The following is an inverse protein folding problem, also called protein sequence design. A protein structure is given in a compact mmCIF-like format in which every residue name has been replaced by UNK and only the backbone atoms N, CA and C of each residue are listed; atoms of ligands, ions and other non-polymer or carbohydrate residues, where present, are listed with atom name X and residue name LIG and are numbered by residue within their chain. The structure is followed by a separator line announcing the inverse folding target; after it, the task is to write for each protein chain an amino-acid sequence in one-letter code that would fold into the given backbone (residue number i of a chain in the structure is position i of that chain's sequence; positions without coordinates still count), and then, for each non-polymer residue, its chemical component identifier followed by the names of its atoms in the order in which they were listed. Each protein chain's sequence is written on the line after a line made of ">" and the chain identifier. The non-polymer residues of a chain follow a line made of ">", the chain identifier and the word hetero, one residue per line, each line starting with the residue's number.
data_IF_000837997861
#
_entry.id   IF_000837997861
#
_cell.length_a   1.000
_cell.length_b   1.000
_cell.length_c   1.000
_cell.angle_alpha   90.00
_cell.angle_beta   90.00
_cell.angle_gamma   90.00
#
_symmetry.space_group_name_H-M   'P 1'
#
loop_
_entity.id
_entity.type
_entity.pdbx_description
1 polymer ?
#
# COMPACT_ATOMS: atom_id res chain seq x y z
N UNK A 1 -26.47 -12.00 -1.90
CA UNK A 1 -25.16 -11.85 -1.31
C UNK A 1 -25.43 -10.57 -0.23
N UNK A 2 -25.50 -10.52 0.83
CA UNK A 2 -25.17 -9.30 1.42
C UNK A 2 -23.98 -9.02 2.50
N UNK A 3 -23.39 -7.93 2.58
CA UNK A 3 -22.27 -7.51 3.47
C UNK A 3 -22.73 -7.73 4.76
N UNK A 4 -21.92 -8.57 5.91
CA UNK A 4 -22.53 -8.37 7.25
C UNK A 4 -21.47 -7.86 8.22
N UNK A 5 -19.93 -8.00 7.80
CA UNK A 5 -19.12 -6.83 8.43
C UNK A 5 -17.86 -6.36 7.63
N UNK A 6 -17.69 -4.85 7.89
CA UNK A 6 -16.46 -4.32 7.84
C UNK A 6 -15.47 -4.59 8.68
N UNK A 7 -14.08 -4.79 9.01
CA UNK A 7 -13.14 -5.25 9.42
C UNK A 7 -11.91 -3.90 8.55
N UNK A 8 -11.46 -3.30 9.98
CA UNK A 8 -10.24 -2.16 9.16
C UNK A 8 -9.28 -2.58 10.17
N UNK A 9 -7.75 -3.18 9.66
CA UNK A 9 -6.66 -3.56 10.82
C UNK A 9 -5.49 -2.46 9.70
N UNK A 10 -4.93 -2.06 11.23
CA UNK A 10 -4.39 -0.79 11.14
C UNK A 10 -2.77 -1.66 11.43
N UNK A 11 -1.74 -1.20 10.39
CA UNK A 11 -0.35 -1.92 10.67
C UNK A 11 0.65 -1.00 11.07
N UNK A 12 1.38 -1.11 12.05
CA UNK A 12 2.38 -0.48 12.25
C UNK A 12 3.95 -0.96 12.44
N UNK A 13 4.85 -0.56 12.44
CA UNK A 13 5.96 -1.10 12.16
C UNK A 13 7.40 -0.64 12.27
N UNK A 14 8.23 -1.29 11.47
CA UNK A 14 9.51 -1.25 10.94
C UNK A 14 9.36 -2.42 10.14
N UNK A 15 9.95 -1.72 8.55
CA UNK A 15 10.44 -2.84 8.17
C UNK A 15 11.46 -3.85 7.80
N UNK A 16 11.32 -5.00 8.08
CA UNK A 16 12.16 -5.93 8.64
C UNK A 16 12.44 -6.82 7.26
N UNK A 17 11.59 -6.94 6.11
CA UNK A 17 12.11 -7.86 4.71
C UNK A 17 13.37 -7.16 4.15
N UNK A 18 13.36 -8.27 3.54
CA UNK A 18 14.73 -7.80 2.57
C UNK A 18 14.52 -6.58 1.36
N UNK A 19 15.85 -6.39 1.37
CA UNK A 19 15.94 -4.90 0.70
C UNK A 19 15.28 -5.87 -0.88
N UNK A 20 14.19 -5.45 -1.83
CA UNK A 20 14.27 -5.55 -2.66
C UNK A 20 15.05 -5.12 -3.34
N UNK A 21 15.57 -5.97 -4.38
CA UNK A 21 16.54 -5.23 -5.66
C UNK A 21 15.73 -4.30 -6.48
N UNK A 22 16.90 -3.14 -6.42
CA UNK A 22 16.28 -1.62 -7.12
C UNK A 22 15.88 -2.25 -8.42
N UNK A 23 14.71 -2.81 -8.80
CA UNK A 23 14.10 -2.65 -10.50
C UNK A 23 14.45 -1.47 -10.91
N UNK A 24 13.96 -0.95 -12.04
CA UNK A 24 14.03 0.22 -12.24
C UNK A 24 12.75 0.28 -11.83
N UNK A 25 12.81 1.82 -11.45
CA UNK A 25 11.29 2.83 -11.27
C UNK A 25 10.40 2.43 -12.18
N UNK A 26 8.95 2.88 -11.87
CA UNK A 26 7.89 2.81 -12.46
C UNK A 26 8.08 4.17 -13.49
N UNK A 27 7.45 4.45 -15.02
CA UNK A 27 7.94 5.27 -15.70
C UNK A 27 7.02 5.85 -15.35
N UNK A 28 7.74 7.29 -14.87
CA UNK A 28 6.38 8.65 -14.87
C UNK A 28 6.13 9.75 -15.79
N UNK A 29 5.54 10.44 -15.80
CA UNK A 29 4.74 11.47 -17.15
C UNK A 29 6.12 12.38 -17.83
N UNK A 30 6.57 12.46 -16.72
CA UNK A 30 7.94 13.39 -17.04
C UNK A 30 9.40 12.99 -17.33
N UNK A 31 9.21 11.16 -17.46
CA UNK A 31 10.63 10.73 -18.05
C UNK A 31 11.09 10.92 -19.15
N UNK A 32 10.32 11.56 -20.01
CA UNK A 32 10.52 11.86 -21.46
C UNK A 32 11.60 12.94 -21.70
N UNK A 33 11.82 13.94 -20.32
CA UNK A 33 12.22 14.91 -20.37
C UNK A 33 13.67 14.04 -19.51
N UNK A 34 14.68 14.58 -20.60
CA UNK A 34 16.16 13.85 -19.06
C UNK A 34 16.34 14.50 -18.20
N UNK A 35 16.16 15.84 -17.91
CA UNK A 35 15.86 16.25 -16.69
C UNK A 35 15.45 15.71 -15.22
N UNK A 36 13.94 15.22 -15.81
CA UNK A 36 13.38 14.82 -14.70
C UNK A 36 13.34 13.14 -14.59
N UNK A 37 14.18 12.39 -15.21
CA UNK A 37 14.17 11.22 -15.89
C UNK A 37 15.70 10.89 -14.71
N UNK A 38 14.97 10.73 -13.32
CA UNK A 38 16.02 10.53 -12.59
C UNK A 38 15.88 8.97 -11.77
N UNK A 39 17.43 8.26 -11.46
CA UNK A 39 16.99 6.98 -10.83
C UNK A 39 16.55 7.51 -9.20
N UNK A 40 14.83 7.47 -9.16
CA UNK A 40 14.66 7.63 -7.84
C UNK A 40 13.23 6.52 -7.49
N UNK A 41 14.10 5.35 -7.52
CA UNK A 41 13.06 4.19 -6.72
C UNK A 41 12.36 4.25 -5.35
N UNK A 42 11.80 4.45 -5.03
CA UNK A 42 11.48 4.65 -3.14
C UNK A 42 11.27 2.94 -2.88
N UNK A 43 12.65 2.27 -2.68
CA UNK A 43 12.71 0.87 -2.15
C UNK A 43 12.26 1.21 -0.86
N UNK A 44 11.52 0.05 0.19
CA UNK A 44 11.63 0.11 1.48
C UNK A 44 12.89 -0.84 1.66
N UNK A 45 13.72 0.59 2.33
CA UNK A 45 15.06 -0.67 3.30
C UNK A 45 14.34 -1.30 4.69
N UNK A 46 14.77 -2.13 4.96
CA UNK A 46 14.97 -2.36 6.54
C UNK A 46 15.67 -1.35 7.49
N UNK A 47 14.19 -1.52 8.28
CA UNK A 47 14.42 0.26 9.25
C UNK A 47 13.40 0.90 9.12
N UNK A 48 12.65 0.79 7.88
CA UNK A 48 12.04 2.11 7.29
C UNK A 48 10.89 2.22 8.40
N UNK A 49 9.52 3.12 8.44
CA UNK A 49 8.58 3.01 9.14
C UNK A 49 7.45 2.64 8.35
N UNK A 50 6.58 1.75 8.63
CA UNK A 50 5.30 0.92 7.82
C UNK A 50 4.20 1.54 8.62
N UNK A 51 3.71 2.02 7.69
CA UNK A 51 1.74 2.49 8.10
C UNK A 51 1.10 1.43 6.97
N UNK A 52 0.34 0.59 7.30
CA UNK A 52 -0.62 0.41 6.34
C UNK A 52 -2.05 0.12 6.99
N UNK A 53 -3.16 0.60 6.16
CA UNK A 53 -4.44 0.07 6.33
C UNK A 53 -5.51 -0.74 5.20
N UNK A 54 -5.67 -1.62 6.06
CA UNK A 54 -6.31 -2.67 5.32
C UNK A 54 -7.99 -2.71 5.70
N UNK A 55 -8.92 -2.74 4.23
CA UNK A 55 -10.26 -3.37 4.93
C UNK A 55 -10.42 -5.07 4.44
N UNK A 56 -11.19 -5.38 4.99
CA UNK A 56 -11.73 -6.63 5.09
C UNK A 56 -13.56 -6.68 4.83
N UNK A 57 -13.70 -7.36 4.04
CA UNK A 57 -15.59 -7.00 4.15
C UNK A 57 -15.82 -8.85 4.13
N UNK A 58 -16.65 -9.21 4.76
CA UNK A 58 -17.61 -10.40 5.25
C UNK A 58 -19.14 -10.45 4.83
N UNK A 59 -19.16 -11.54 4.25
CA UNK A 59 -20.41 -11.75 3.70
C UNK A 59 -20.97 -12.93 4.69
N UNK A 60 -22.73 -12.56 4.29
CA UNK A 60 -23.46 -13.93 4.65
C UNK A 60 -23.56 -14.98 4.57
N UNK A 61 -22.49 -15.11 3.04
CA UNK A 61 -22.61 -16.58 2.48
C UNK A 61 -20.92 -17.29 2.52
N UNK A 62 -20.37 -16.37 3.61
CA UNK A 62 -19.11 -16.97 4.02
C UNK A 62 -17.77 -16.69 2.92
N UNK A 63 -18.19 -15.84 1.56
CA UNK A 63 -17.11 -15.01 1.03
C UNK A 63 -16.44 -13.87 1.50
N UNK A 64 -15.48 -13.62 1.76
CA UNK A 64 -14.66 -12.43 2.63
C UNK A 64 -13.87 -11.71 1.30
N UNK A 65 -13.64 -10.46 1.38
CA UNK A 65 -12.82 -9.83 0.16
C UNK A 65 -12.03 -9.03 0.65
N UNK A 66 -10.37 -8.84 0.42
CA UNK A 66 -9.53 -7.89 1.13
C UNK A 66 -8.89 -6.99 -0.15
N UNK A 67 -8.92 -5.52 0.73
CA UNK A 67 -8.01 -4.59 -0.35
C UNK A 67 -6.98 -3.75 0.77
N UNK A 68 -5.85 -3.63 0.25
CA UNK A 68 -4.91 -2.74 0.71
C UNK A 68 -3.92 -3.00 -0.02
N UNK A 69 -2.44 -1.83 0.48
CA UNK A 69 -2.88 -0.81 1.14
C UNK A 69 -3.65 0.08 0.99
N UNK A 70 -4.14 0.85 2.24
CA UNK A 70 -5.31 1.74 1.47
C UNK A 70 -4.06 3.32 1.87
N UNK A 71 -4.22 3.91 0.50
CA UNK A 71 -3.09 5.10 0.80
C UNK A 71 -3.68 5.99 1.07
N UNK A 72 -3.14 7.32 1.74
CA UNK A 72 -4.01 8.18 2.80
C UNK A 72 -5.10 9.23 1.86
N UNK A 73 -4.57 9.27 0.64
CA UNK A 73 -5.34 9.83 -0.32
C UNK A 73 -6.68 9.54 -0.98
N UNK A 74 -6.94 7.88 -0.73
CA UNK A 74 -7.97 6.73 -1.07
C UNK A 74 -9.11 7.18 0.00
N UNK A 75 -8.88 7.19 1.47
CA UNK A 75 -10.06 6.93 2.10
C UNK A 75 -9.91 8.02 3.71
N UNK A 76 -10.53 8.37 4.02
CA UNK A 76 -10.42 9.32 5.08
C UNK A 76 -10.99 8.35 5.89
N UNK A 77 -10.13 7.91 7.01
CA UNK A 77 -10.41 7.23 8.49
C UNK A 77 -11.15 8.53 9.37
N UNK A 78 -12.25 7.64 10.15
CA UNK A 78 -11.88 8.73 11.76
C UNK A 78 -12.01 7.99 12.31
N UNK A 79 -11.29 8.44 13.58
CA UNK A 79 -10.71 7.78 14.66
C UNK A 79 -12.00 8.03 16.11
#
# INVERSE_FOLDING_TARGET
>A
MKITDVVLTRIHGQYDGPTFPAGDRQARQLDIYPEFNTSGGSSLSPGAPLHALYVEIHSNEGVTGRFGPIEEWQAFHID
#
